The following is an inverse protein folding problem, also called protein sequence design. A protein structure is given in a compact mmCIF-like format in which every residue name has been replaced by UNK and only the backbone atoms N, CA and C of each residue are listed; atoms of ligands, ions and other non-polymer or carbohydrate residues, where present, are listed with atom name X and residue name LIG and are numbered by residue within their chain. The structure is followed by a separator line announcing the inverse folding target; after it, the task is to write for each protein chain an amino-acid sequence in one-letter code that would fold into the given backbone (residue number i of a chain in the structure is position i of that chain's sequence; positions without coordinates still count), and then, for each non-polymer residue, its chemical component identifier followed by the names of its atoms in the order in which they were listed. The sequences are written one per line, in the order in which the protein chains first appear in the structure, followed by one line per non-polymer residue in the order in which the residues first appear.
data_IF_434744647342
#
_entry.id   IF_434744647342
#
_cell.length_a   1.000
_cell.length_b   1.000
_cell.length_c   1.000
_cell.angle_alpha   90.00
_cell.angle_beta   90.00
_cell.angle_gamma   90.00
#
_symmetry.space_group_name_H-M   'P 1'
#
loop_
_entity.id
_entity.type
_entity.pdbx_description
1 polymer ?
#
# COMPACT_ATOMS: atom_id res chain seq x y z
N UNK A 1 -16.34 -16.25 -7.38
CA UNK A 1 -15.19 -15.58 -6.94
C UNK A 1 -16.23 -14.25 -6.31
N UNK A 2 -15.67 -13.63 -5.76
CA UNK A 2 -16.47 -12.63 -4.97
C UNK A 2 -15.44 -11.58 -4.91
N UNK A 3 -16.04 -9.87 -4.98
CA UNK A 3 -15.20 -8.87 -5.46
C UNK A 3 -14.34 -8.57 -3.93
N UNK A 4 -14.68 -8.76 -2.72
CA UNK A 4 -13.97 -8.85 -1.82
C UNK A 4 -12.88 -10.18 -2.00
N UNK A 5 -12.89 -11.18 -2.51
CA UNK A 5 -11.59 -12.51 -2.88
C UNK A 5 -10.86 -11.50 -3.65
N UNK A 6 -11.55 -11.05 -4.65
CA UNK A 6 -10.36 -10.39 -5.60
C UNK A 6 -9.54 -8.97 -5.01
N UNK A 7 -10.69 -8.14 -4.18
CA UNK A 7 -9.65 -7.45 -3.65
C UNK A 7 -8.12 -8.42 -2.65
N UNK A 8 -8.79 -8.95 -1.93
CA UNK A 8 -7.39 -10.21 -1.14
C UNK A 8 -6.62 -10.26 -1.76
N UNK A 9 -6.69 -10.95 -3.39
CA UNK A 9 -5.72 -11.07 -4.47
C UNK A 9 -4.71 -9.98 -5.06
N UNK A 10 -5.40 -8.91 -4.90
CA UNK A 10 -4.84 -7.73 -4.90
C UNK A 10 -3.75 -7.27 -3.77
N UNK A 11 -3.86 -7.48 -2.67
CA UNK A 11 -3.24 -7.33 -1.81
C UNK A 11 -2.16 -7.72 -1.40
N UNK A 12 -2.29 -9.50 -1.73
CA UNK A 12 -1.48 -10.62 -1.69
C UNK A 12 -0.19 -10.26 -2.76
N UNK A 13 -0.60 -10.02 -4.03
CA UNK A 13 0.14 -9.93 -5.05
C UNK A 13 0.77 -8.23 -5.17
N UNK A 14 0.56 -7.44 -4.43
CA UNK A 14 1.19 -6.00 -4.02
C UNK A 14 2.00 -6.51 -3.16
N UNK A 15 1.95 -7.08 -1.90
CA UNK A 15 2.67 -7.23 -1.03
C UNK A 15 3.83 -8.42 -1.66
N UNK A 16 3.55 -9.60 -1.83
CA UNK A 16 4.62 -10.55 -2.51
C UNK A 16 5.01 -10.21 -3.47
N UNK A 17 4.26 -10.07 -4.66
CA UNK A 17 5.11 -9.97 -5.76
C UNK A 17 5.36 -8.77 -7.07
N UNK A 18 4.33 -7.55 -6.18
CA UNK A 18 5.43 -6.23 -6.64
C UNK A 18 6.26 -5.52 -5.73
N UNK A 19 6.10 -6.13 -4.22
CA UNK A 19 7.21 -5.34 -3.37
C UNK A 19 6.60 -4.36 -2.42
N UNK A 20 5.46 -4.33 -2.50
CA UNK A 20 4.89 -2.98 -1.42
C UNK A 20 4.68 -3.31 -0.06
N UNK A 21 5.77 -2.26 0.79
CA UNK A 21 5.91 -2.52 2.29
C UNK A 21 4.66 -1.70 2.83
N UNK A 22 3.87 -1.22 2.33
CA UNK A 22 2.78 -0.60 2.82
C UNK A 22 1.40 -1.03 1.96
N UNK A 23 0.69 -1.75 2.27
CA UNK A 23 -0.94 -1.98 1.22
C UNK A 23 -2.33 -1.44 1.69
N UNK A 24 -3.10 -0.82 1.71
CA UNK A 24 -4.38 -0.70 2.36
C UNK A 24 -4.98 -0.68 1.24
N UNK A 25 -6.25 -1.46 1.41
CA UNK A 25 -7.72 -1.86 1.14
C UNK A 25 -8.85 -1.05 1.30
N UNK A 26 -9.60 -0.60 0.64
CA UNK A 26 -11.26 0.02 0.70
C UNK A 26 -11.01 1.12 1.94
N UNK A 27 -10.10 1.52 1.87
CA UNK A 27 -9.96 3.22 2.73
C UNK A 27 -10.26 4.41 1.99
N UNK A 28 -10.93 5.25 2.51
CA UNK A 28 -11.68 6.34 2.11
C UNK A 28 -11.24 7.71 2.61
N UNK A 29 -10.65 8.52 2.05
CA UNK A 29 -10.22 9.76 2.33
C UNK A 29 -10.94 11.13 2.37
N UNK A 30 -10.52 12.16 2.15
CA UNK A 30 -11.43 13.46 1.96
C UNK A 30 -11.45 13.61 0.50
N UNK A 31 -10.77 13.22 -0.09
CA UNK A 31 -10.67 13.18 -1.85
C UNK A 31 -12.12 12.44 -2.69
N UNK A 32 -12.88 11.58 -2.00
CA UNK A 32 -14.10 10.92 -2.62
C UNK A 32 -13.43 9.55 -3.63
N UNK A 33 -12.18 9.61 -3.85
CA UNK A 33 -11.48 8.13 -4.61
C UNK A 33 -11.25 7.58 -3.11
N UNK A 34 -11.92 6.56 -3.28
CA UNK A 34 -11.80 5.11 -2.51
C UNK A 34 -11.28 3.67 -3.69
N UNK A 35 -9.87 4.28 -3.72
CA UNK A 35 -9.37 2.95 -4.04
C UNK A 35 -9.62 1.59 -3.48
N UNK A 36 -9.87 0.08 -4.43
CA UNK A 36 -10.08 -1.18 -3.53
C UNK A 36 -8.78 -2.12 -3.01
N UNK A 37 -7.31 -1.25 -3.86
CA UNK A 37 -6.65 -1.57 -2.95
C UNK A 37 -5.49 -0.18 -3.67
N UNK A 38 -4.32 -0.14 -3.35
CA UNK A 38 -3.62 0.45 -3.25
C UNK A 38 -2.03 0.42 -1.84
N UNK A 39 -1.15 0.40 -2.65
CA UNK A 39 0.43 -0.09 -2.37
C UNK A 39 1.72 0.90 -2.01
N UNK A 40 2.25 1.06 -1.45
CA UNK A 40 3.72 2.12 -1.94
C UNK A 40 5.18 1.04 -1.25
N UNK A 41 5.90 1.45 -2.57
CA UNK A 41 7.19 1.22 -2.43
C UNK A 41 8.15 1.98 -2.02
N UNK A 42 9.35 1.85 -1.60
CA UNK A 42 10.41 2.68 -1.51
C UNK A 42 10.30 3.90 -2.65
N UNK A 43 10.60 5.06 -2.22
CA UNK A 43 11.03 6.43 -3.08
C UNK A 43 9.37 6.73 -3.14
N UNK A 44 8.68 6.20 -2.47
CA UNK A 44 7.06 6.77 -2.16
C UNK A 44 6.22 6.57 -3.32
N UNK A 45 6.45 5.14 -4.45
CA UNK A 45 6.16 4.69 -5.35
C UNK A 45 4.73 4.22 -5.33
N UNK A 46 3.84 4.88 -5.40
CA UNK A 46 1.87 4.58 -5.19
C UNK A 46 1.78 3.37 -6.32
N UNK A 47 1.48 2.10 -5.91
CA UNK A 47 0.17 1.77 -6.63
C UNK A 47 -0.74 1.28 -6.67
N UNK A 48 -1.78 1.91 -7.41
CA UNK A 48 -2.88 1.30 -7.21
C UNK A 48 -3.48 0.22 -7.77
N UNK A 49 -4.62 -0.62 -7.84
CA UNK A 49 -5.12 -1.87 -8.51
C UNK A 49 -6.72 -1.73 -7.96
N UNK A 50 -7.84 -1.49 -9.09
CA UNK A 50 -9.09 -1.55 -8.91
C UNK A 50 -9.25 -2.69 -9.56
N UNK A 51 -10.46 -3.72 -8.86
CA UNK A 51 -10.93 -5.14 -8.73
C UNK A 51 -12.49 -4.75 -9.86
N UNK A 52 -12.15 -5.41 -10.38
CA UNK A 52 -13.60 -5.48 -11.34
C UNK A 52 -13.91 -7.05 -11.92
N UNK A 53 -15.28 -7.79 -11.15
CA UNK A 53 -15.62 -8.53 -11.60
C UNK A 53 -16.72 -9.03 -12.51
N UNK A 54 -17.38 -7.63 -13.42
CA UNK A 54 -17.96 -7.29 -14.35
C UNK A 54 -17.46 -6.50 -15.42
N UNK A 55 -17.96 -6.57 -16.47
CA UNK A 55 -17.76 -5.72 -17.69
C UNK A 55 -18.57 -4.29 -17.26
N UNK A 56 -19.58 -4.36 -17.06
CA UNK A 56 -20.33 -3.09 -16.59
C UNK A 56 -19.79 -2.29 -15.44
N UNK A 57 -19.21 -3.01 -14.14
CA UNK A 57 -18.30 -2.33 -13.25
C UNK A 57 -16.98 -2.16 -14.13
N UNK A 58 -16.81 -2.50 -14.52
CA UNK A 58 -15.46 -1.76 -15.39
C UNK A 58 -15.79 -0.52 -16.56
N UNK A 59 -16.79 -0.52 -17.26
CA UNK A 59 -17.19 0.45 -17.84
C UNK A 59 -17.56 1.86 -16.93
N UNK A 60 -18.67 1.49 -16.00
CA UNK A 60 -18.79 2.45 -15.09
C UNK A 60 -17.62 3.47 -14.22
N UNK A 61 -16.75 2.42 -14.11
CA UNK A 61 -15.43 2.72 -13.54
C UNK A 61 -14.42 4.30 -14.66
N UNK A 62 -15.12 4.44 -15.71
CA UNK A 62 -14.42 5.24 -16.77
C UNK A 62 -15.10 6.55 -16.47
N UNK A 63 -16.08 6.97 -16.31
CA UNK A 63 -17.30 7.82 -15.82
C UNK A 63 -16.77 9.13 -14.31
N UNK A 64 -16.13 8.07 -13.44
CA UNK A 64 -15.38 8.97 -12.57
C UNK A 64 -14.46 10.02 -13.00
N UNK A 65 -14.39 10.84 -11.75
CA UNK A 65 -14.02 12.37 -11.85
C UNK A 65 -12.03 12.09 -12.38
N UNK A 66 -11.76 11.59 -11.38
CA UNK A 66 -10.38 11.02 -11.45
C UNK A 66 -9.65 9.61 -12.50
N UNK A 67 -11.03 9.71 -13.63
CA UNK A 67 -10.28 8.83 -15.03
C UNK A 67 -10.52 9.45 -15.69
N UNK A 68 -10.89 10.66 -15.68
CA UNK A 68 -11.06 11.65 -16.61
C UNK A 68 -9.76 12.58 -16.91
N UNK A 69 -9.78 13.03 -15.37
CA UNK A 69 -8.33 13.61 -14.83
C UNK A 69 -7.21 12.45 -14.38
N UNK A 70 -6.53 11.80 -15.17
CA UNK A 70 -5.92 11.07 -14.55
C UNK A 70 -4.81 11.54 -13.49
N UNK A 71 -4.46 12.82 -13.75
CA UNK A 71 -3.17 13.43 -13.18
C UNK A 71 -3.27 13.70 -11.62
N UNK A 72 -5.40 14.04 -11.89
CA UNK A 72 -5.00 14.38 -10.55
C UNK A 72 -5.60 13.10 -9.25
N UNK A 73 -5.40 12.10 -9.84
CA UNK A 73 -5.96 10.83 -9.06
C UNK A 73 -4.81 9.96 -8.25
N UNK A 74 -4.70 9.29 -7.61
CA UNK A 74 -4.18 8.47 -6.63
C UNK A 74 -3.34 7.45 -7.97
N UNK A 75 -2.14 6.99 -7.01
CA UNK A 75 -1.58 5.67 -7.54
C UNK A 75 -0.14 6.23 -9.19
N UNK A 76 0.82 6.19 -8.91
CA UNK A 76 1.74 6.30 -10.12
C UNK A 76 1.50 5.11 -11.09
N UNK A 77 1.75 3.99 -10.41
CA UNK A 77 1.08 2.83 -10.99
C UNK A 77 -0.34 2.08 -11.13
N UNK A 78 -0.71 2.27 -11.98
CA UNK A 78 -2.42 1.97 -11.98
C UNK A 78 -2.78 0.64 -12.92
N UNK A 79 -3.37 -0.08 -11.83
CA UNK A 79 -3.76 -1.58 -12.87
C UNK A 79 -5.11 -1.48 -12.65
N UNK A 80 -5.77 -2.75 -13.27
CA UNK A 80 -7.04 -3.11 -13.14
C UNK A 80 -6.80 -4.62 -12.58
N UNK A 81 -7.43 -5.37 -11.84
CA UNK A 81 -7.42 -6.79 -11.45
C UNK A 81 -8.84 -7.35 -11.59
N UNK A 82 -8.80 -8.09 -12.88
CA UNK A 82 -10.19 -9.21 -13.26
C UNK A 82 -10.07 -10.73 -13.54
N UNK A 83 -10.67 -11.33 -13.15
CA UNK A 83 -11.07 -12.58 -13.85
C UNK A 83 -10.41 -12.41 -14.98
N UNK A 84 -9.69 -13.49 -15.69
CA UNK A 84 -9.20 -13.88 -16.84
C UNK A 84 -10.23 -13.66 -17.84
N UNK A 85 -9.70 -12.77 -18.84
CA UNK A 85 -10.37 -12.56 -20.41
C UNK A 85 -11.96 -11.81 -19.88
N UNK A 86 -12.39 -11.13 -18.69
CA UNK A 86 -12.91 -10.04 -18.93
C UNK A 86 -12.83 -8.86 -19.91
N UNK A 87 -11.56 -8.07 -19.56
CA UNK A 87 -11.50 -7.31 -19.98
C UNK A 87 -10.06 -7.22 -21.37
N UNK A 88 -10.40 -6.58 -22.51
CA UNK A 88 -9.19 -6.71 -23.61
C UNK A 88 -8.02 -5.57 -23.72
N UNK A 89 -6.97 -6.06 -23.80
CA UNK A 89 -5.74 -5.11 -23.88
C UNK A 89 -6.26 -3.92 -24.57
N UNK A 90 -6.75 -3.48 -25.56
CA UNK A 90 -7.35 -2.49 -26.44
C UNK A 90 -8.15 -1.73 -25.61
N UNK A 91 -9.25 -2.11 -24.40
CA UNK A 91 -10.05 -1.57 -23.66
C UNK A 91 -9.30 -0.65 -22.96
N UNK A 92 -8.61 -0.95 -22.56
CA UNK A 92 -7.93 -0.09 -21.23
C UNK A 92 -7.55 0.94 -21.50
N UNK A 93 -7.79 2.12 -20.35
CA UNK A 93 -7.18 3.71 -20.37
C UNK A 93 -5.68 3.56 -20.39
N UNK A 94 -5.48 4.42 -21.42
CA UNK A 94 -3.90 4.73 -21.46
C UNK A 94 -3.50 4.91 -20.14
N UNK A 95 -1.89 4.30 -20.28
CA UNK A 95 -1.07 3.84 -18.99
C UNK A 95 -1.57 3.33 -18.02
N UNK A 96 -2.37 2.40 -17.89
CA UNK A 96 -3.27 1.37 -17.02
C UNK A 96 -2.71 0.03 -17.29
N UNK A 97 -1.96 -0.82 -16.27
CA UNK A 97 -1.55 -2.25 -16.76
C UNK A 97 -3.05 -3.03 -16.41
N UNK A 98 -2.77 -4.15 -16.53
CA UNK A 98 -3.95 -5.44 -16.58
C UNK A 98 -3.31 -6.75 -15.74
N UNK A 99 -4.04 -7.11 -14.61
CA UNK A 99 -3.77 -7.98 -14.11
C UNK A 99 -4.90 -8.99 -13.96
N UNK A 100 -4.67 -10.61 -14.56
CA UNK A 100 -5.68 -11.17 -14.63
C UNK A 100 -5.92 -12.44 -13.53
N UNK A 101 -6.22 -12.98 -13.38
CA UNK A 101 -6.72 -13.95 -11.98
C UNK A 101 -7.33 -14.76 -12.74
N UNK A 102 -6.97 -16.62 -12.54
CA UNK A 102 -7.15 -17.91 -12.55
C UNK A 102 -7.33 -18.47 -10.97
N UNK A 103 -8.69 -18.54 -10.62
CA UNK A 103 -8.35 -18.94 -9.28
C UNK A 103 -7.90 -18.05 -8.28
N UNK A 104 -7.08 -18.67 -7.63
CA UNK A 104 -5.49 -17.75 -6.86
C UNK A 104 -4.50 -17.08 -7.42
N UNK A 105 -4.23 -17.58 -8.61
CA UNK A 105 -3.33 -17.42 -9.40
C UNK A 105 -3.30 -15.69 -9.71
N UNK A 106 -2.27 -14.77 -9.38
CA UNK A 106 -3.01 -13.49 -10.43
C UNK A 106 -1.62 -13.36 -11.45
N UNK A 107 -1.35 -13.04 -12.41
CA UNK A 107 -0.58 -12.48 -13.31
C UNK A 107 -0.42 -11.35 -13.47
N UNK A 108 0.54 -10.81 -14.00
CA UNK A 108 0.54 -9.52 -15.12
C UNK A 108 0.32 -9.98 -16.39
N UNK A 109 -0.63 -9.30 -17.25
CA UNK A 109 -0.91 -9.76 -18.71
C UNK A 109 -0.51 -7.98 -19.40
N UNK A 110 -0.62 -7.23 -18.74
CA UNK A 110 -0.31 -5.27 -19.43
C UNK A 110 0.08 -4.98 -18.19
N UNK A 111 2.13 -4.88 -18.69
CA UNK A 111 2.62 -3.70 -17.83
C UNK A 111 1.99 -2.20 -17.38
N UNK A 112 1.98 -1.23 -16.62
CA UNK A 112 1.49 0.11 -16.70
C UNK A 112 2.72 0.91 -16.76
N UNK A 113 2.25 2.12 -17.61
CA UNK A 113 2.77 3.09 -17.79
C UNK A 113 3.03 4.07 -16.58
N UNK A 114 4.07 4.36 -16.23
CA UNK A 114 4.83 5.04 -14.71
C UNK A 114 3.82 6.81 -15.04
N UNK A 115 2.76 7.36 -14.31
CA UNK A 115 2.47 8.97 -14.67
C UNK A 115 3.77 9.37 -14.20
N UNK A 116 4.39 9.92 -15.02
CA UNK A 116 5.75 10.87 -14.91
C UNK A 116 5.00 12.77 -14.35
N UNK A 117 4.05 12.94 -14.65
CA UNK A 117 3.39 14.60 -14.51
C UNK A 117 2.12 14.36 -12.77
N UNK A 118 2.80 14.10 -12.00
CA UNK A 118 1.33 13.99 -11.05
C UNK A 118 1.27 15.22 -10.75
N UNK A 119 0.02 15.51 -10.07
CA UNK A 119 -0.84 16.70 -9.71
C UNK A 119 0.19 16.94 -8.57
N UNK A 120 0.25 17.79 -7.73
CA UNK A 120 0.52 18.22 -6.19
C UNK A 120 -0.71 17.73 -5.67
N UNK A 121 -2.07 18.05 -5.84
CA UNK A 121 -3.47 17.09 -5.50
C UNK A 121 -3.26 15.70 -5.30
N UNK A 122 -2.77 14.91 -6.40
CA UNK A 122 -2.88 13.74 -6.50
C UNK A 122 -1.95 13.00 -5.28
N UNK A 123 -0.62 13.66 -5.13
CA UNK A 123 0.26 13.25 -3.85
C UNK A 123 -0.74 13.68 -2.76
N UNK A 124 -1.13 14.53 -2.54
CA UNK A 124 -2.41 15.38 -0.97
C UNK A 124 -3.19 14.31 -0.72
N UNK A 125 -3.97 14.02 -1.77
CA UNK A 125 -4.77 12.68 -2.16
C UNK A 125 -4.33 11.36 -0.96
N UNK A 126 -2.72 11.00 -1.68
CA UNK A 126 -2.67 9.85 -0.55
C UNK A 126 -1.69 9.98 0.45
N UNK A 127 -1.71 11.37 0.63
CA UNK A 127 -0.99 11.56 2.66
C UNK A 127 -2.12 11.42 3.09
N UNK A 128 -3.37 12.44 2.31
CA UNK A 128 -4.31 12.24 3.48
C UNK A 128 -4.91 11.22 3.55
N UNK A 129 -4.97 9.81 2.53
CA UNK A 129 -5.43 8.96 3.03
C UNK A 129 -4.79 7.62 3.59
N UNK A 130 -2.98 7.97 3.88
CA UNK A 130 -2.23 7.67 4.59
C UNK A 130 -2.38 8.05 6.10
N UNK A 131 -2.41 9.47 6.36
CA UNK A 131 -3.01 10.23 7.43
C UNK A 131 -4.41 9.93 8.36
N UNK A 132 -5.58 9.51 7.45
CA UNK A 132 -6.65 8.99 7.94
C UNK A 132 -6.92 7.77 8.37
N UNK A 133 -5.67 6.75 7.59
CA UNK A 133 -5.57 5.67 8.10
C UNK A 133 -4.79 5.21 9.47
N UNK A 134 -3.60 6.15 9.84
CA UNK A 134 -3.16 5.93 10.87
C UNK A 134 -4.04 6.35 12.12
N UNK A 135 -4.76 7.51 11.65
CA UNK A 135 -5.78 7.98 12.85
C UNK A 135 -6.67 7.01 13.31
N UNK A 136 -7.34 6.16 12.50
CA UNK A 136 -7.83 5.05 12.64
C UNK A 136 -7.03 4.01 13.63
N UNK A 137 -6.46 3.71 13.37
CA UNK A 137 -5.18 3.03 14.05
C UNK A 137 -5.19 3.32 15.35
N UNK A 138 -4.83 4.34 15.80
CA UNK A 138 -4.70 5.20 17.08
C UNK A 138 -6.25 5.70 17.93
N UNK A 139 -7.17 5.90 17.21
CA UNK A 139 -8.39 5.26 17.93
C UNK A 139 -8.76 4.47 18.42
N UNK A 140 -8.32 3.04 17.41
CA UNK A 140 -8.61 1.52 17.65
C UNK A 140 -7.83 0.93 18.86
N UNK A 141 -6.82 1.98 18.91
CA UNK A 141 -5.53 1.41 19.93
C UNK A 141 -5.49 2.50 21.05
N UNK A 142 -6.63 3.01 21.58
CA UNK A 142 -7.07 3.43 22.93
C UNK A 142 -6.36 2.88 24.28
N UNK A 143 -5.91 3.24 24.79
CA UNK A 143 -5.18 5.16 25.27
C UNK A 143 -3.70 5.04 24.71
N UNK A 144 -3.35 4.24 23.46
CA UNK A 144 -2.38 4.28 23.12
C UNK A 144 -1.52 5.32 21.92
N UNK A 145 -0.83 6.14 21.84
CA UNK A 145 -0.71 7.12 20.38
C UNK A 145 0.43 5.92 19.60
N UNK A 146 0.17 6.01 18.24
CA UNK A 146 1.05 5.41 17.77
C UNK A 146 2.26 5.10 17.90
N UNK A 147 2.87 6.55 18.14
CA UNK A 147 4.26 6.43 18.81
C UNK A 147 4.56 5.30 19.68
N UNK A 148 3.54 5.33 20.99
CA UNK A 148 3.80 4.03 21.84
C UNK A 148 3.18 3.06 21.32
N UNK A 149 2.57 2.26 20.59
CA UNK A 149 2.04 1.63 20.12
C UNK A 149 3.51 0.48 19.14
N UNK A 150 4.20 1.57 18.50
CA UNK A 150 5.50 1.30 17.75
C UNK A 150 6.71 1.19 18.87
N UNK A 151 6.54 2.23 19.61
CA UNK A 151 7.91 1.63 20.90
C UNK A 151 7.31 0.19 21.62
N UNK A 152 6.27 -0.43 21.42
CA UNK A 152 5.29 -1.38 22.52
C UNK A 152 5.77 -2.45 21.40
N UNK A 153 5.91 -2.47 20.19
CA UNK A 153 5.91 -3.39 19.08
C UNK A 153 7.50 -3.70 19.15
N UNK A 154 8.50 -2.60 19.06
CA UNK A 154 9.31 -2.89 19.07
C UNK A 154 10.46 -3.42 20.66
N UNK A 155 9.75 -3.26 21.77
CA UNK A 155 10.17 -3.73 22.57
C UNK A 155 9.73 -5.31 23.05
N UNK A 156 8.60 -5.67 22.48
CA UNK A 156 7.83 -7.07 22.11
C UNK A 156 9.01 -7.80 21.24
N UNK A 157 9.58 -7.17 19.97
CA UNK A 157 10.38 -7.64 19.05
C UNK A 157 11.61 -8.08 19.86
N UNK A 158 12.11 -7.15 20.46
CA UNK A 158 13.42 -7.37 21.15
C UNK A 158 13.29 -8.53 22.69
N UNK A 159 12.24 -8.57 23.33
CA UNK A 159 11.98 -9.54 24.14
C UNK A 159 11.85 -11.11 23.32
N UNK A 160 11.12 -10.97 22.31
CA UNK A 160 11.10 -12.10 21.32
C UNK A 160 12.96 -12.57 20.71
N UNK A 161 13.51 -11.93 21.27
CA UNK A 161 14.91 -12.29 20.14
C UNK A 161 14.57 -11.85 18.51
N UNK A 162 14.11 -10.99 18.62
CA UNK A 162 14.28 -10.45 17.14
C UNK A 162 12.84 -10.85 16.44
N UNK A 163 12.06 -11.27 17.11
CA UNK A 163 10.84 -12.02 16.22
C UNK A 163 9.72 -11.20 16.49
N UNK A 164 8.76 -11.58 15.59
CA UNK A 164 7.36 -10.48 16.21
C UNK A 164 6.31 -11.98 16.28
N UNK A 165 5.24 -11.43 17.34
CA UNK A 165 4.29 -12.80 17.81
C UNK A 165 3.79 -13.32 16.39
N UNK A 166 3.35 -14.41 16.53
CA UNK A 166 2.79 -15.17 15.50
C UNK A 166 0.88 -14.05 14.86
N UNK A 167 0.88 -13.88 13.88
CA UNK A 167 0.03 -13.22 13.43
C UNK A 167 0.26 -11.58 12.79
N UNK A 168 1.52 -11.08 13.69
CA UNK A 168 2.00 -9.77 13.53
C UNK A 168 2.89 -10.07 12.11
N UNK A 169 2.32 -10.10 10.68
CA UNK A 169 3.86 -10.10 9.98
C UNK A 169 3.94 -8.48 10.12
N UNK A 170 5.74 -8.55 10.05
CA UNK A 170 6.43 -7.43 9.93
C UNK A 170 6.30 -6.73 8.24
N UNK A 171 6.46 -5.33 8.48
CA UNK A 171 6.82 -4.56 6.93
C UNK A 171 8.22 -5.44 6.85
N UNK A 172 8.85 -5.63 6.49
CA UNK A 172 10.12 -6.01 5.81
C UNK A 172 11.15 -5.64 6.52
N UNK A 173 11.43 -6.78 7.11
CA UNK A 173 12.27 -6.59 8.83
C UNK A 173 13.73 -6.05 8.25
N UNK A 174 14.28 -5.70 7.44
CA UNK A 174 15.31 -4.89 7.06
C UNK A 174 15.80 -4.05 7.47
N UNK A 175 14.88 -3.20 7.97
CA UNK A 175 14.85 -1.49 8.99
C UNK A 175 15.00 -1.78 10.10
N UNK A 176 14.75 -3.17 10.73
CA UNK A 176 14.60 -2.83 12.26
C UNK A 176 15.78 -3.63 12.48
N UNK A 177 16.40 -4.47 11.81
CA UNK A 177 17.23 -5.57 12.43
C UNK A 177 18.86 -4.78 12.72
N UNK A 178 19.41 -3.62 11.85
CA UNK A 178 20.26 -2.78 12.32
C UNK A 178 20.06 -2.13 13.40
N UNK A 179 18.75 -1.49 13.92
CA UNK A 179 18.19 -0.81 15.21
C UNK A 179 18.52 -1.77 16.19
N UNK A 180 18.01 -2.70 16.41
CA UNK A 180 18.39 -3.92 16.80
C UNK A 180 20.03 -4.47 17.67
N UNK A 181 20.11 -4.66 16.17
CA UNK A 181 21.82 -4.83 16.42
C UNK A 181 22.66 -3.97 17.32
N UNK A 182 22.35 -3.00 17.01
CA UNK A 182 22.86 -1.21 17.41
C UNK A 182 22.69 -1.37 19.12
N UNK A 183 21.76 -1.52 19.45
CA UNK A 183 21.41 -1.98 20.81
C UNK A 183 21.78 -2.93 21.82
N UNK A 184 22.10 -4.64 21.20
CA UNK A 184 22.71 -5.52 21.66
C UNK A 184 24.20 -5.06 22.33
N UNK A 185 24.98 -4.18 21.13
CA UNK A 185 26.41 -4.50 21.60
C UNK A 185 26.75 -2.95 22.25
N UNK A 186 25.71 -2.34 22.73
CA UNK A 186 25.91 -0.45 23.64
C UNK A 186 25.34 -1.34 25.22
N UNK A 187 25.53 -2.11 25.81
CA UNK A 187 24.91 -2.36 27.27
C UNK A 187 24.80 -1.07 28.37
N UNK A 188 25.34 -0.17 27.75
CA UNK A 188 25.19 0.61 28.90
C UNK A 188 24.45 1.77 28.39
N UNK A 189 23.41 2.10 28.74
CA UNK A 189 22.76 3.78 28.67
C UNK A 189 21.61 3.55 27.63
N UNK A 190 20.83 4.25 28.58
CA UNK A 190 19.40 4.37 27.74
C UNK A 190 19.48 6.09 26.49
N UNK A 191 19.03 5.59 25.42
CA UNK A 191 19.40 7.19 24.55
C UNK A 191 18.17 7.70 25.10
N UNK A 192 18.54 9.13 25.35
CA UNK A 192 17.39 10.23 24.72
C UNK A 192 17.61 10.76 23.65
N UNK A 193 16.61 10.95 23.20
CA UNK A 193 16.13 11.42 21.54
C UNK A 193 16.73 10.37 20.26
N UNK A 194 15.31 9.67 19.77
CA UNK A 194 15.52 9.37 18.86
C UNK A 194 16.37 10.27 17.47
N UNK A 195 17.23 10.26 17.14
CA UNK A 195 17.26 10.86 15.54
C UNK A 195 17.05 10.53 14.45
N UNK A 196 15.78 10.83 14.23
CA UNK A 196 15.72 11.02 12.71
C UNK A 196 16.57 10.86 11.44
N UNK A 197 17.13 10.00 10.99
CA UNK A 197 18.41 10.17 9.70
C UNK A 197 17.31 10.64 8.74
N UNK A 198 17.66 11.86 7.94
CA UNK A 198 17.06 12.00 7.00
C UNK A 198 17.24 11.15 5.46
N UNK A 199 16.41 10.36 5.37
CA UNK A 199 16.53 9.46 4.07
C UNK A 199 16.96 10.35 2.99
N UNK A 200 18.90 10.41 2.50
CA UNK A 200 19.70 10.69 1.28
C UNK A 200 18.80 10.02 0.28
N UNK A 201 17.89 10.92 -0.68
CA UNK A 201 17.81 11.16 -2.24
C UNK A 201 18.76 10.56 -2.75
N UNK A 202 19.03 9.82 -3.38
CA UNK A 202 20.00 9.67 -4.92
C UNK A 202 18.77 9.06 -5.55
#
# INVERSE_FOLDING_TARGET
MTHSQLVRLAEEWLRKRYRCGIVLSEQSCASGETPDVIGWKGSCRSVLVECKMTRADFFADREKPFRKEPESGMGCERFYLTPRGLIEKCELPPAWGLLECKGREVSMTVRPRRQSQRTEIGLQWEMNLLLASLRRVEVRIEPQTITDFLKWKNRLAEYNGGKLPEGVTAPEAEVNVHLVEAHIHNGKQAPSAVAIVPLRCE
#
